data_IF_250671574594
#
_entry.id   IF_250671574594
#
_cell.length_a   1.000
_cell.length_b   1.000
_cell.length_c   1.000
_cell.angle_alpha   90.00
_cell.angle_beta   90.00
_cell.angle_gamma   90.00
#
_symmetry.space_group_name_H-M   'P 1'
#
loop_
_entity.id
_entity.type
_entity.pdbx_description
1 polymer ?
#
# COMPACT_ATOMS: atom_id res chain seq x y z
N UNK A 1 -30.23 37.69 24.03
CA UNK A 1 -29.61 37.57 22.60
C UNK A 1 -28.31 36.37 23.90
N UNK A 2 -28.42 35.44 23.80
CA UNK A 2 -27.73 34.33 24.16
C UNK A 2 -27.04 33.88 23.11
N UNK A 3 -25.38 33.88 23.79
CA UNK A 3 -24.50 33.71 22.43
C UNK A 3 -24.34 32.01 21.77
N UNK A 4 -24.17 32.06 20.69
CA UNK A 4 -24.52 30.44 20.28
C UNK A 4 -23.46 30.20 21.23
N UNK A 5 -23.24 28.73 21.40
CA UNK A 5 -21.57 27.91 22.09
C UNK A 5 -21.58 27.54 20.87
N UNK A 6 -20.44 27.95 20.56
CA UNK A 6 -18.79 27.29 19.65
C UNK A 6 -18.91 26.16 19.78
N UNK A 7 -19.49 25.40 18.57
CA UNK A 7 -19.54 24.13 18.10
C UNK A 7 -17.42 23.75 18.28
N UNK A 8 -16.68 23.60 19.59
CA UNK A 8 -15.65 22.93 19.22
C UNK A 8 -15.34 21.59 18.55
N UNK A 9 -15.11 21.43 17.99
CA UNK A 9 -14.63 20.31 16.99
C UNK A 9 -13.90 19.41 18.08
N UNK A 10 -14.19 17.99 19.31
CA UNK A 10 -13.61 17.39 19.81
C UNK A 10 -12.68 17.36 19.05
N UNK A 11 -11.57 17.35 19.97
CA UNK A 11 -9.64 16.62 19.28
C UNK A 11 -10.06 14.93 18.84
N UNK A 12 -10.68 14.06 19.59
CA UNK A 12 -10.81 12.85 19.29
C UNK A 12 -11.67 12.81 17.84
N UNK A 13 -12.53 13.76 16.88
CA UNK A 13 -12.90 13.31 16.24
C UNK A 13 -11.87 13.31 15.04
N UNK A 14 -11.53 12.74 14.88
CA UNK A 14 -10.10 12.25 13.50
C UNK A 14 -11.25 11.96 12.84
N UNK A 15 -11.21 12.46 11.56
CA UNK A 15 -12.07 11.90 10.51
C UNK A 15 -11.19 10.70 9.90
N UNK A 16 -12.46 9.75 9.44
CA UNK A 16 -11.52 8.50 8.77
C UNK A 16 -10.11 8.55 8.16
N UNK A 17 -10.65 9.68 7.07
CA UNK A 17 -9.16 9.77 6.48
C UNK A 17 -8.19 10.39 6.78
N UNK A 18 -8.36 11.28 7.96
CA UNK A 18 -7.13 11.59 8.86
C UNK A 18 -6.59 10.19 9.60
N UNK A 19 -7.21 9.65 10.07
CA UNK A 19 -6.92 8.26 10.66
C UNK A 19 -6.05 7.49 9.83
N UNK A 20 -6.84 6.91 8.25
CA UNK A 20 -5.76 5.80 7.51
C UNK A 20 -4.45 6.50 6.76
N UNK A 21 -4.74 7.70 6.87
CA UNK A 21 -3.70 8.75 6.25
C UNK A 21 -1.90 8.73 7.22
N UNK A 22 -2.78 8.89 8.91
CA UNK A 22 -1.79 8.30 9.90
C UNK A 22 -1.03 7.04 10.03
N UNK A 23 -2.24 5.95 9.60
CA UNK A 23 -1.77 4.86 9.75
C UNK A 23 -0.78 4.66 8.42
N UNK A 24 -0.62 4.67 7.56
CA UNK A 24 -0.43 4.28 5.90
C UNK A 24 1.07 5.11 6.10
N UNK A 25 1.48 6.60 6.89
CA UNK A 25 2.16 7.15 7.07
C UNK A 25 3.37 6.01 7.93
N UNK A 26 2.67 5.54 9.34
CA UNK A 26 3.47 4.93 10.27
C UNK A 26 3.97 3.67 9.66
N UNK A 27 2.91 3.01 9.03
CA UNK A 27 3.27 1.61 7.86
C UNK A 27 4.83 1.69 6.91
N UNK A 28 4.55 3.18 6.62
CA UNK A 28 5.74 3.42 5.52
C UNK A 28 7.17 3.70 6.24
N UNK A 29 6.84 4.55 7.66
CA UNK A 29 7.87 5.07 8.13
C UNK A 29 8.86 3.33 8.84
N UNK A 30 7.71 2.50 9.77
CA UNK A 30 8.45 1.25 10.05
C UNK A 30 9.28 0.60 9.10
N UNK A 31 8.75 0.35 7.97
CA UNK A 31 9.68 -0.21 6.73
C UNK A 31 10.40 0.30 6.41
N UNK A 32 10.26 1.83 6.32
CA UNK A 32 12.04 2.62 5.56
C UNK A 32 12.72 2.34 6.71
N UNK A 33 12.11 2.56 7.93
CA UNK A 33 13.35 2.85 9.13
C UNK A 33 14.06 1.39 9.53
N UNK A 34 13.45 0.41 9.06
CA UNK A 34 13.82 -1.02 8.79
C UNK A 34 14.83 -1.51 7.95
N UNK A 35 14.43 -0.62 6.84
CA UNK A 35 15.54 -0.99 5.46
C UNK A 35 16.54 -0.02 5.53
N UNK A 36 16.62 0.91 5.97
CA UNK A 36 17.34 1.92 6.51
C UNK A 36 18.53 1.24 7.35
N UNK A 37 18.48 1.08 8.47
CA UNK A 37 19.06 0.31 9.37
C UNK A 37 19.87 -1.51 9.00
N UNK A 38 19.78 -1.44 7.98
CA UNK A 38 20.51 -2.33 7.14
C UNK A 38 21.11 -1.67 5.71
N UNK A 39 21.35 -0.71 5.46
CA UNK A 39 22.11 -0.52 4.68
C UNK A 39 23.85 -1.06 4.77
N UNK A 40 24.52 -1.10 3.76
CA UNK A 40 25.64 -1.47 3.91
C UNK A 40 26.74 -0.21 3.93
N UNK A 41 28.08 -0.42 4.86
CA UNK A 41 28.80 0.58 4.83
C UNK A 41 29.03 1.74 3.63
N UNK A 42 28.85 1.23 2.50
CA UNK A 42 29.19 2.27 1.25
C UNK A 42 28.21 3.25 1.32
N UNK A 43 27.01 2.99 1.91
CA UNK A 43 25.52 3.94 1.75
C UNK A 43 25.53 4.61 2.66
N UNK A 44 26.26 4.18 4.07
CA UNK A 44 25.79 5.15 5.20
C UNK A 44 26.32 6.27 4.95
N UNK A 45 27.03 6.88 4.47
CA UNK A 45 27.41 8.27 3.50
C UNK A 45 25.82 8.86 3.22
N UNK A 46 25.30 8.32 2.31
CA UNK A 46 23.41 9.08 1.97
C UNK A 46 22.44 8.69 3.37
N UNK A 47 22.83 7.92 4.37
CA UNK A 47 22.02 8.17 5.38
C UNK A 47 21.33 9.20 5.79
N UNK A 48 22.09 10.48 6.01
CA UNK A 48 21.57 11.60 6.77
C UNK A 48 20.65 12.34 5.71
N UNK A 49 21.19 12.31 4.75
CA UNK A 49 20.37 12.57 3.59
C UNK A 49 18.88 12.31 3.03
N UNK A 50 18.98 10.92 3.52
CA UNK A 50 17.93 10.10 3.25
C UNK A 50 16.70 10.09 4.54
N UNK A 51 17.31 10.30 5.76
CA UNK A 51 16.84 10.79 6.75
C UNK A 51 16.14 12.31 6.76
N UNK A 52 16.66 12.74 6.28
CA UNK A 52 16.48 14.72 6.32
C UNK A 52 14.69 14.30 5.56
N UNK A 53 15.02 13.69 4.33
CA UNK A 53 14.26 13.88 3.00
C UNK A 53 12.93 12.69 3.13
N UNK A 54 12.98 12.14 4.17
CA UNK A 54 12.24 10.65 4.44
C UNK A 54 10.99 10.91 4.90
N UNK A 55 10.51 12.29 5.55
CA UNK A 55 9.00 12.90 5.84
C UNK A 55 8.30 13.01 4.74
N UNK A 56 9.28 13.92 3.85
CA UNK A 56 8.69 14.24 2.86
C UNK A 56 8.39 13.67 1.69
N UNK A 57 9.25 12.13 1.96
CA UNK A 57 8.53 11.44 0.48
C UNK A 57 7.28 10.30 1.51
N UNK A 58 7.18 10.16 2.82
CA UNK A 58 6.31 9.28 3.14
C UNK A 58 4.78 10.11 2.92
N UNK A 59 5.09 11.35 3.44
CA UNK A 59 4.17 11.87 2.86
C UNK A 59 3.01 12.25 2.25
N UNK A 60 3.97 12.58 1.11
CA UNK A 60 4.14 12.48 -0.02
C UNK A 60 3.64 10.76 -1.02
N UNK A 61 4.07 9.62 -0.75
CA UNK A 61 3.59 8.41 -0.91
C UNK A 61 2.03 8.12 -0.29
N UNK A 62 1.55 8.49 0.83
CA UNK A 62 0.73 8.37 1.80
C UNK A 62 -0.39 9.00 1.12
N UNK A 63 0.01 10.37 0.76
CA UNK A 63 -0.84 11.36 -0.36
C UNK A 63 -1.75 10.70 -1.21
N UNK A 64 -0.32 10.33 -2.36
CA UNK A 64 -1.07 9.50 -3.59
C UNK A 64 -1.35 8.13 -3.35
N UNK A 65 -1.19 7.04 -2.51
CA UNK A 65 -1.93 6.50 -2.40
C UNK A 65 -3.79 6.35 -2.11
N UNK A 66 -3.54 7.60 -1.03
CA UNK A 66 -4.98 7.71 -1.08
C UNK A 66 -5.69 8.20 -1.81
N UNK A 67 -4.96 9.35 -2.76
CA UNK A 67 -5.52 9.48 -3.99
C UNK A 67 -5.74 8.73 -5.13
N UNK A 68 -5.37 7.47 -5.19
CA UNK A 68 -5.21 6.18 -6.34
C UNK A 68 -6.36 6.02 -6.04
N UNK A 69 -7.47 5.71 -7.36
CA UNK A 69 -8.79 4.46 -7.22
C UNK A 69 -7.92 3.27 -7.35
N UNK A 70 -8.12 2.62 -6.77
CA UNK A 70 -7.75 1.06 -7.22
C UNK A 70 -9.16 -0.34 -6.64
N UNK A 71 -9.36 -0.97 -7.63
CA UNK A 71 -9.99 -2.19 -7.04
C UNK A 71 -9.93 -3.03 -6.35
N UNK A 72 -8.78 -2.69 -5.84
CA UNK A 72 -8.00 -3.71 -4.90
C UNK A 72 -8.56 -2.30 -3.07
N UNK A 73 -8.36 -3.27 -2.26
CA UNK A 73 -8.69 -2.67 -0.96
C UNK A 73 -7.81 -2.49 0.04
N UNK A 74 -7.61 -0.98 0.46
CA UNK A 74 -6.21 -0.65 0.89
C UNK A 74 -6.43 -1.12 2.22
N UNK A 75 -5.04 -1.57 2.75
CA UNK A 75 -4.79 -2.32 4.02
C UNK A 75 -3.98 -1.02 5.09
N UNK A 76 -4.52 0.18 5.11
CA UNK A 76 -3.46 1.45 5.86
C UNK A 76 -2.54 0.88 6.85
N UNK A 77 -3.04 -0.20 7.99
CA UNK A 77 -1.79 -0.60 8.72
C UNK A 77 -0.74 -1.32 8.21
N UNK A 78 -0.53 -2.02 6.85
CA UNK A 78 0.45 -2.59 6.52
C UNK A 78 1.05 -1.75 5.15
N UNK A 79 0.16 -1.30 4.68
CA UNK A 79 0.43 0.21 3.88
C UNK A 79 0.59 -0.89 2.12
N UNK A 80 -0.38 -1.84 1.98
CA UNK A 80 -0.65 -2.66 1.38
C UNK A 80 -1.35 -2.95 0.59
N UNK A 81 -1.84 -3.47 -0.63
CA UNK A 81 -3.29 -3.69 -0.99
C UNK A 81 -3.58 -5.08 -1.43
N UNK A 82 -5.10 -5.56 -0.99
CA UNK A 82 -5.37 -6.86 -1.22
C UNK A 82 -6.69 -6.76 -2.02
N UNK A 83 -7.37 -8.03 -2.64
CA UNK A 83 -8.34 -8.23 -2.97
C UNK A 83 -8.84 -10.13 -2.61
N UNK A 84 -10.39 -10.06 -2.38
CA UNK A 84 -10.76 -11.32 -2.07
C UNK A 84 -10.24 -12.01 -3.11
N UNK A 85 -9.61 -13.45 -2.75
CA UNK A 85 -9.47 -14.06 -3.46
C UNK A 85 -10.69 -15.02 -3.88
N UNK A 86 -10.55 -15.94 -4.86
CA UNK A 86 -11.68 -17.08 -5.17
C UNK A 86 -11.42 -18.09 -4.34
N UNK A 87 -12.86 -18.70 -3.62
CA UNK A 87 -12.76 -19.71 -2.50
C UNK A 87 -12.42 -20.81 -3.01
N UNK A 88 -12.37 -20.99 -4.36
CA UNK A 88 -12.03 -22.44 -4.79
C UNK A 88 -10.99 -22.36 -5.64
N UNK A 89 -9.57 -23.21 -6.05
CA UNK A 89 -8.75 -23.21 -6.62
C UNK A 89 -9.44 -23.20 -8.35
N UNK A 90 -8.71 -22.28 -8.95
CA UNK A 90 -9.61 -21.71 -10.26
C UNK A 90 -8.95 -23.10 -11.30
N UNK A 91 -7.86 -23.73 -10.97
CA UNK A 91 -7.42 -24.66 -11.54
C UNK A 91 -8.14 -26.29 -11.51
N UNK A 92 -9.03 -26.07 -10.41
CA UNK A 92 -9.64 -27.25 -10.11
C UNK A 92 -11.43 -27.82 -11.08
N UNK A 93 -11.37 -26.82 -12.19
CA UNK A 93 -12.33 -27.25 -13.49
C UNK A 93 -11.19 -27.45 -14.69
N UNK A 94 -9.78 -27.19 -14.34
CA UNK A 94 -8.95 -27.15 -15.58
C UNK A 94 -9.15 -28.96 -15.81
N UNK A 95 -8.91 -29.52 -16.89
CA UNK A 95 -8.92 -31.08 -17.24
C UNK A 95 -7.72 -30.63 -18.37
N UNK A 96 -7.47 -31.74 -18.50
CA UNK A 96 -5.88 -32.05 -19.19
C UNK A 96 -6.21 -31.69 -20.89
N UNK A 97 -7.10 -32.42 -20.99
CA UNK A 97 -7.52 -32.38 -22.97
C UNK A 97 -7.87 -30.54 -23.39
N UNK A 98 -8.98 -29.81 -22.60
CA UNK A 98 -8.71 -28.32 -22.91
C UNK A 98 -7.62 -27.97 -22.65
N UNK A 99 -6.35 -28.03 -21.56
CA UNK A 99 -4.89 -27.44 -21.58
C UNK A 99 -4.11 -27.48 -23.00
N UNK A 100 -4.56 -29.06 -22.85
CA UNK A 100 -3.25 -29.67 -24.28
C UNK A 100 -4.24 -28.90 -25.66
N UNK A 101 -5.31 -28.96 -25.90
CA UNK A 101 -5.81 -28.27 -26.59
C UNK A 101 -5.44 -26.47 -27.08
N UNK A 102 -5.27 -26.06 -25.76
CA UNK A 102 -5.20 -24.52 -25.55
C UNK A 102 -3.41 -24.58 -26.04
N UNK A 103 -2.83 -25.55 -25.25
CA UNK A 103 -1.10 -25.09 -25.93
C UNK A 103 -0.82 -25.73 -26.92
N UNK A 104 -1.66 -26.68 -27.61
CA UNK A 104 -1.43 -26.98 -29.28
C UNK A 104 -1.91 -25.81 -30.43
N UNK A 105 -2.88 -25.02 -29.84
CA UNK A 105 -3.47 -24.03 -30.77
C UNK A 105 -2.55 -22.81 -30.29
N UNK A 106 -2.28 -22.61 -29.51
CA UNK A 106 -1.65 -20.71 -29.36
C UNK A 106 -0.03 -21.71 -28.68
N UNK A 107 0.63 -22.12 -29.01
CA UNK A 107 1.93 -22.39 -28.71
C UNK A 107 2.69 -21.84 -29.66
N UNK A 108 4.02 -20.80 -30.18
CA UNK A 108 3.99 -20.28 -30.94
C UNK A 108 5.36 -21.22 -30.79
N UNK A 109 6.40 -22.04 -31.49
CA UNK A 109 7.38 -22.59 -31.49
C UNK A 109 8.51 -21.29 -31.37
N UNK A 110 9.35 -20.97 -30.42
CA UNK A 110 10.14 -19.87 -30.46
C UNK A 110 10.21 -19.01 -28.95
N UNK A 111 10.83 -19.38 -28.10
CA UNK A 111 12.16 -18.98 -27.23
C UNK A 111 13.58 -19.64 -27.40
#
# INVERSE_FOLDING_TARGET
MTETGANQPHFWQVSRENQTYTELCNALYERELLRLSQLSTEQLLRLPNRLASLPFYIRRAATNILQQHSTLELDSQNASWFCRQAGTCPARKQQADPIDSFYQRYAKPGL
#
